data_IF_320099223378
#
_entry.id   IF_320099223378
#
_cell.length_a   1.000
_cell.length_b   1.000
_cell.length_c   1.000
_cell.angle_alpha   90.00
_cell.angle_beta   90.00
_cell.angle_gamma   90.00
#
_symmetry.space_group_name_H-M   'P 1'
#
loop_
_entity.id
_entity.type
_entity.pdbx_description
1 polymer ?
#
# COMPACT_ATOMS: atom_id res chain seq x y z
N UNK A 1 7.77 13.29 11.23
CA UNK A 1 9.68 12.87 11.18
C UNK A 1 10.11 11.80 10.72
N UNK A 2 9.46 10.94 10.40
CA UNK A 2 10.02 9.73 9.46
C UNK A 2 10.21 10.02 8.18
N UNK A 3 9.42 10.92 7.67
CA UNK A 3 9.48 11.44 6.03
C UNK A 3 10.68 12.62 6.41
N UNK A 4 11.44 12.68 7.03
CA UNK A 4 12.37 14.05 7.52
C UNK A 4 11.85 15.11 7.23
N UNK A 5 10.74 15.83 7.38
CA UNK A 5 9.93 16.98 7.39
C UNK A 5 10.34 17.70 8.75
N UNK A 6 10.04 18.58 8.56
CA UNK A 6 10.36 19.66 9.77
C UNK A 6 8.32 20.16 10.16
N UNK A 7 7.88 20.99 11.47
CA UNK A 7 7.02 21.55 11.56
C UNK A 7 6.61 22.43 12.63
N UNK A 8 6.02 23.36 12.49
CA UNK A 8 5.81 24.37 13.41
C UNK A 8 4.15 23.94 14.59
N UNK A 9 3.82 24.10 15.25
CA UNK A 9 2.61 24.28 15.78
C UNK A 9 2.39 25.96 15.78
N UNK A 10 1.21 26.03 14.97
CA UNK A 10 0.66 27.59 14.75
C UNK A 10 -0.23 27.59 16.32
N UNK A 11 -1.28 26.29 16.69
CA UNK A 11 -2.55 26.19 17.40
C UNK A 11 -2.43 25.48 18.10
N UNK A 12 -2.71 25.13 19.29
CA UNK A 12 -2.90 23.98 20.20
C UNK A 12 -3.84 24.11 21.21
N UNK A 13 -5.38 23.54 20.86
CA UNK A 13 -5.89 23.52 21.90
C UNK A 13 -6.42 22.39 22.36
N UNK A 14 -6.01 22.30 24.22
CA UNK A 14 -6.11 20.83 24.59
C UNK A 14 -7.71 20.69 25.01
N UNK A 15 -8.38 19.46 25.07
CA UNK A 15 -9.49 19.24 25.49
C UNK A 15 -9.11 19.07 27.30
N UNK A 16 -10.35 20.00 28.05
CA UNK A 16 -9.91 20.19 29.54
C UNK A 16 -10.76 18.86 30.03
N UNK A 17 -11.73 18.38 29.71
CA UNK A 17 -12.03 16.56 30.10
C UNK A 17 -11.49 15.12 29.38
N UNK A 18 -11.91 14.38 30.19
CA UNK A 18 -11.27 12.92 29.51
C UNK A 18 -12.32 12.64 28.09
N UNK A 19 -13.32 13.26 27.36
CA UNK A 19 -14.13 13.13 26.58
C UNK A 19 -14.11 14.10 25.96
N UNK A 20 -12.94 15.08 26.08
CA UNK A 20 -13.00 16.28 25.38
C UNK A 20 -11.71 16.42 24.28
N UNK A 21 -12.29 16.60 22.73
CA UNK A 21 -11.20 16.87 22.02
C UNK A 21 -10.20 17.98 22.05
N UNK A 22 -9.20 16.95 21.15
CA UNK A 22 -7.88 18.02 21.42
C UNK A 22 -8.09 18.68 19.43
N UNK A 23 -7.39 19.95 19.45
CA UNK A 23 -7.25 20.36 17.81
C UNK A 23 -5.56 20.65 17.84
N UNK A 24 -5.09 20.49 16.48
CA UNK A 24 -4.39 21.43 16.88
C UNK A 24 -4.42 21.76 14.73
N UNK A 25 -3.13 23.43 15.35
CA UNK A 25 -3.01 23.50 13.34
C UNK A 25 -1.30 23.46 13.66
N UNK A 26 -1.01 23.27 12.27
CA UNK A 26 0.42 22.70 12.18
C UNK A 26 0.77 23.40 10.87
N UNK A 27 1.94 24.28 10.84
CA UNK A 27 2.63 24.39 9.44
C UNK A 27 3.73 23.39 8.92
N UNK A 28 4.17 22.83 8.10
CA UNK A 28 4.97 21.66 7.66
C UNK A 28 5.59 22.25 6.72
N UNK A 29 6.98 22.09 6.71
CA UNK A 29 8.12 22.98 6.06
C UNK A 29 8.95 21.63 5.54
N UNK A 30 9.15 21.24 4.08
CA UNK A 30 9.59 20.46 3.22
C UNK A 30 11.16 21.15 2.92
N UNK A 31 11.98 20.50 2.43
CA UNK A 31 13.37 20.62 2.01
C UNK A 31 13.13 21.40 0.30
N UNK A 32 12.43 20.57 -0.52
CA UNK A 32 11.80 21.05 -1.92
C UNK A 32 9.98 21.04 -1.88
N UNK A 33 9.65 22.11 -2.93
CA UNK A 33 7.98 21.51 -3.01
C UNK A 33 7.62 20.14 -3.22
N UNK A 34 8.29 19.05 -3.61
CA UNK A 34 7.82 17.59 -4.06
C UNK A 34 8.59 17.28 -2.63
N UNK A 35 9.45 17.32 -1.77
CA UNK A 35 9.55 17.28 -0.49
C UNK A 35 8.19 17.55 0.39
N UNK A 36 7.99 18.94 0.34
CA UNK A 36 6.70 19.02 1.17
C UNK A 36 5.53 18.35 0.65
N UNK A 37 5.25 18.45 -0.58
CA UNK A 37 4.11 18.14 -1.05
C UNK A 37 3.77 16.38 -0.86
N UNK A 38 4.80 15.88 -0.59
CA UNK A 38 4.76 14.20 -0.57
C UNK A 38 3.82 14.18 1.25
N UNK A 39 5.21 14.80 2.00
CA UNK A 39 4.98 14.91 3.42
C UNK A 39 3.14 15.52 3.55
N UNK A 40 2.71 16.24 3.03
CA UNK A 40 1.36 17.18 3.00
C UNK A 40 -0.03 15.67 2.91
N UNK A 41 0.76 14.90 1.11
CA UNK A 41 0.13 14.03 0.77
C UNK A 41 -0.23 12.58 2.21
N UNK A 42 0.68 12.23 2.83
CA UNK A 42 1.14 11.54 4.19
C UNK A 42 -0.04 12.10 4.95
N UNK A 43 0.05 13.25 5.04
CA UNK A 43 -0.38 13.94 7.19
C UNK A 43 -2.10 13.66 6.11
N UNK A 44 -2.76 14.37 5.20
CA UNK A 44 -4.02 14.36 4.79
C UNK A 44 -4.60 12.92 5.05
N UNK A 45 -3.90 12.06 4.30
CA UNK A 45 -4.02 10.16 4.50
C UNK A 45 -4.35 9.90 6.11
N UNK A 46 -3.51 10.92 6.68
CA UNK A 46 -3.74 10.45 8.56
C UNK A 46 -5.31 11.63 9.05
N UNK A 47 -6.26 12.00 8.04
CA UNK A 47 -7.21 12.72 8.68
C UNK A 47 -6.97 14.24 8.86
N UNK A 48 -5.77 14.44 8.50
CA UNK A 48 -5.53 16.23 8.70
C UNK A 48 -6.76 16.53 7.56
N UNK A 49 -7.07 18.10 7.56
CA UNK A 49 -7.34 19.28 6.53
C UNK A 49 -6.72 20.27 6.20
N UNK A 50 -6.80 20.41 5.09
CA UNK A 50 -6.44 21.91 5.01
C UNK A 50 -7.07 22.99 5.54
N UNK A 51 -6.72 24.37 5.88
CA UNK A 51 -7.59 25.67 6.02
C UNK A 51 -8.13 25.98 5.02
N UNK A 52 -8.24 25.48 4.11
CA UNK A 52 -9.54 26.20 2.81
C UNK A 52 -9.12 24.44 2.67
N UNK A 53 -10.56 23.84 1.99
CA UNK A 53 -11.03 22.65 1.31
C UNK A 53 -10.92 22.76 0.26
N UNK A 54 -9.99 22.18 -0.63
CA UNK A 54 -10.20 22.37 -2.56
C UNK A 54 -11.32 21.64 -2.54
N UNK A 55 -11.43 21.52 -3.76
CA UNK A 55 -11.94 20.71 -4.96
C UNK A 55 -11.40 19.53 -4.98
N UNK A 56 -11.94 18.27 -5.02
CA UNK A 56 -11.40 17.01 -5.73
C UNK A 56 -10.98 17.36 -6.62
N UNK A 57 -9.96 16.90 -7.37
CA UNK A 57 -9.07 16.40 -8.46
C UNK A 57 -9.63 15.03 -9.21
N UNK A 58 -10.08 14.94 -10.50
CA UNK A 58 -10.24 13.93 -10.60
C UNK A 58 -9.99 13.92 -12.80
N UNK A 59 -9.76 12.37 -13.19
CA UNK A 59 -9.27 12.50 -14.57
C UNK A 59 -9.93 12.04 -14.97
N UNK A 60 -10.59 11.77 -16.12
CA UNK A 60 -11.02 10.82 -17.01
C UNK A 60 -10.22 8.98 -17.49
N UNK A 61 -10.82 8.09 -17.15
CA UNK A 61 -9.95 7.07 -17.70
C UNK A 61 -10.23 6.61 -18.92
N UNK A 62 -8.53 6.25 -19.56
CA UNK A 62 -8.25 6.56 -20.98
C UNK A 62 -9.03 4.63 -21.67
N UNK A 63 -9.44 4.13 -21.02
CA UNK A 63 -9.62 2.35 -21.14
C UNK A 63 -10.20 1.94 -20.26
N UNK A 64 -11.08 0.71 -20.45
CA UNK A 64 -11.31 -0.50 -19.82
C UNK A 64 -10.07 -0.89 -18.92
N UNK A 65 -10.69 -1.00 -17.49
CA UNK A 65 -10.01 -0.81 -16.21
C UNK A 65 -7.96 -0.67 -16.48
N UNK A 66 -8.22 0.68 -16.72
CA UNK A 66 -7.16 1.52 -16.71
C UNK A 66 -7.43 2.65 -15.71
N UNK A 67 -6.28 3.15 -15.14
CA UNK A 67 -6.36 4.01 -14.19
C UNK A 67 -5.11 5.25 -14.69
N UNK A 68 -5.70 6.90 -13.94
CA UNK A 68 -4.73 7.65 -14.49
C UNK A 68 -3.41 7.37 -13.50
N UNK A 69 -2.61 8.15 -13.41
CA UNK A 69 -1.56 7.73 -13.02
C UNK A 69 -1.33 8.16 -11.36
N UNK A 70 -2.25 9.13 -10.77
CA UNK A 70 -1.56 9.83 -9.78
C UNK A 70 -3.04 9.62 -9.10
N UNK A 71 -4.14 8.14 -9.07
CA UNK A 71 -5.19 7.87 -8.58
C UNK A 71 -5.32 7.57 -7.31
N UNK A 72 -6.06 8.04 -6.32
CA UNK A 72 -6.47 7.57 -4.82
C UNK A 72 -6.86 6.40 -4.85
N UNK A 73 -5.72 5.47 -4.14
CA UNK A 73 -6.09 4.17 -3.66
C UNK A 73 -7.11 4.22 -2.26
N UNK A 74 -8.29 4.10 -2.05
CA UNK A 74 -8.93 3.83 -1.08
C UNK A 74 -8.38 2.61 0.32
N UNK A 75 -8.98 3.34 1.35
CA UNK A 75 -8.92 2.48 2.69
C UNK A 75 -10.03 2.14 2.89
N UNK A 76 -10.12 0.99 3.79
CA UNK A 76 -11.62 0.59 4.29
C UNK A 76 -12.00 1.10 5.34
N UNK A 77 -11.55 3.12 5.49
CA UNK A 77 -12.73 3.65 6.36
C UNK A 77 -13.47 4.42 5.90
N UNK A 78 -14.46 5.06 6.35
CA UNK A 78 -15.37 5.71 5.70
C UNK A 78 -14.78 7.33 5.40
N UNK A 79 -15.06 7.84 3.99
CA UNK A 79 -14.53 8.91 2.78
C UNK A 79 -15.29 9.65 2.77
N UNK A 80 -14.90 10.36 2.66
CA UNK A 80 -16.01 12.02 1.62
C UNK A 80 -14.81 12.91 0.97
N UNK A 81 -15.56 13.25 -0.51
CA UNK A 81 -14.87 14.01 -1.43
C UNK A 81 -15.73 15.57 -1.50
N UNK A 82 -14.63 16.41 -1.39
CA UNK A 82 -15.34 17.74 -1.32
C UNK A 82 -15.47 18.27 -2.89
N UNK A 83 -17.15 18.33 -3.62
CA UNK A 83 -17.10 18.09 -4.51
C UNK A 83 -18.83 19.21 -4.82
N UNK A 84 -18.35 20.37 -5.45
CA UNK A 84 -19.67 21.20 -6.05
C UNK A 84 -19.82 22.39 -4.78
N UNK A 85 -18.78 22.11 -4.19
CA UNK A 85 -19.24 23.08 -2.85
C UNK A 85 -19.61 22.42 -1.41
N UNK A 86 -19.40 20.79 -1.81
CA UNK A 86 -19.60 20.46 -0.59
C UNK A 86 -19.16 19.07 -0.22
N UNK A 87 -19.39 18.34 1.17
CA UNK A 87 -18.69 16.97 1.02
C UNK A 87 -20.04 16.50 0.39
N UNK A 88 -19.28 15.10 -0.10
CA UNK A 88 -20.46 14.23 -0.91
C UNK A 88 -19.38 12.77 -0.04
N UNK A 89 -20.36 11.67 0.15
CA UNK A 89 -19.80 10.74 1.23
C UNK A 89 -19.64 9.77 -0.10
N UNK A 90 -18.53 8.89 0.25
CA UNK A 90 -18.08 8.11 -1.08
C UNK A 90 -18.90 6.43 -0.53
N UNK A 91 -20.08 6.22 -1.55
CA UNK A 91 -20.61 5.07 -0.99
C UNK A 91 -19.62 3.73 -1.55
N UNK A 92 -20.21 2.23 -0.84
CA UNK A 92 -19.85 1.12 -1.02
C UNK A 92 -17.79 1.08 -0.89
N UNK A 93 -17.50 1.83 0.30
CA UNK A 93 -16.12 1.51 0.96
C UNK A 93 -15.56 0.82 1.33
N UNK A 94 -14.21 0.73 0.57
CA UNK A 94 -14.04 -0.98 0.33
C UNK A 94 -12.44 -0.35 0.54
N UNK A 95 -11.78 -1.02 0.72
CA UNK A 95 -9.84 -0.60 1.05
C UNK A 95 -9.34 -1.39 -0.81
N UNK A 96 -8.14 -0.82 -1.07
CA UNK A 96 -7.32 -1.37 -2.71
C UNK A 96 -8.70 -0.93 -3.71
N UNK A 97 -9.50 0.38 -3.80
CA UNK A 97 -10.41 0.82 -4.70
C UNK A 97 -10.09 1.89 -5.16
N UNK A 98 -10.60 2.70 -6.00
CA UNK A 98 -10.90 3.97 -6.39
C UNK A 98 -11.79 4.50 -6.76
N UNK A 99 -11.96 5.93 -6.52
CA UNK A 99 -13.26 6.54 -6.34
C UNK A 99 -13.68 7.06 -7.69
N UNK A 100 -14.83 6.64 -7.58
CA UNK A 100 -15.72 7.21 -9.07
C UNK A 100 -16.39 8.45 -8.78
N UNK A 101 -16.14 9.60 -9.20
CA UNK A 101 -17.07 10.95 -9.17
C UNK A 101 -18.19 10.92 -10.36
N UNK A 102 -19.16 11.50 -10.12
CA UNK A 102 -20.47 12.24 -10.98
C UNK A 102 -20.76 13.59 -10.82
N UNK A 103 -20.08 14.29 -11.03
CA UNK A 103 -20.23 16.19 -10.50
C UNK A 103 -21.97 16.12 -10.94
N UNK A 104 -22.18 16.05 -12.15
CA UNK A 104 -23.72 16.64 -12.33
C UNK A 104 -24.70 15.60 -11.13
N UNK A 105 -24.31 14.73 -10.50
CA UNK A 105 -25.22 13.94 -9.61
C UNK A 105 -24.94 14.50 -8.77
N UNK A 106 -23.76 14.96 -7.91
CA UNK A 106 -23.52 14.84 -6.85
C UNK A 106 -22.88 13.76 -6.17
N UNK A 107 -22.45 12.74 -6.34
CA UNK A 107 -22.41 11.29 -5.97
C UNK A 107 -20.84 11.06 -6.12
N UNK A 108 -20.33 10.08 -5.45
CA UNK A 108 -18.88 9.59 -5.55
C UNK A 108 -19.14 7.96 -4.96
N UNK A 109 -18.65 7.13 -5.30
CA UNK A 109 -18.89 5.28 -5.04
C UNK A 109 -17.24 4.76 -5.35
N UNK A 110 -16.79 3.59 -4.56
CA UNK A 110 -15.59 2.76 -4.86
C UNK A 110 -16.04 1.98 -6.00
N UNK A 111 -15.09 1.53 -7.12
CA UNK A 111 -14.86 0.89 -8.00
C UNK A 111 -13.41 -0.18 -7.68
N UNK A 112 -13.50 -1.49 -7.70
CA UNK A 112 -12.46 -2.14 -7.84
C UNK A 112 -11.77 -1.80 -9.37
N UNK A 113 -10.36 -2.10 -9.82
CA UNK A 113 -10.08 -1.41 -11.13
C UNK A 113 -10.10 -2.65 -12.47
N UNK A 114 -11.00 -3.65 -11.97
CA UNK A 114 -11.24 -4.47 -13.08
C UNK A 114 -12.88 -4.14 -13.22
N UNK A 115 -13.58 -3.54 -12.43
CA UNK A 115 -15.03 -2.81 -13.16
C UNK A 115 -15.02 -1.07 -13.47
N UNK A 116 -13.64 -0.37 -13.64
CA UNK A 116 -13.30 0.99 -14.30
C UNK A 116 -13.52 0.39 -15.97
N UNK A 117 -14.69 1.57 -16.20
CA UNK A 117 -15.20 1.78 -17.35
C UNK A 117 -14.06 3.43 -18.37
N UNK A 118 -13.82 2.90 -19.45
CA UNK A 118 -13.36 4.68 -20.52
C UNK A 118 -13.94 5.76 -19.92
N UNK A 119 -13.56 6.84 -19.45
CA UNK A 119 -14.26 7.59 -19.09
C UNK A 119 -14.71 7.84 -18.01
N UNK A 120 -14.34 6.96 -17.31
CA UNK A 120 -15.03 7.04 -15.89
C UNK A 120 -14.28 8.17 -15.60
N UNK A 121 -14.80 8.82 -14.64
CA UNK A 121 -14.08 10.04 -13.69
C UNK A 121 -13.40 9.52 -12.38
N UNK A 122 -11.81 9.47 -12.22
CA UNK A 122 -11.51 9.24 -11.08
C UNK A 122 -10.93 10.28 -10.55
N UNK A 123 -11.14 9.79 -9.24
CA UNK A 123 -9.99 10.77 -8.02
C UNK A 123 -8.41 10.31 -8.37
N UNK A 124 -8.07 11.81 -8.25
CA UNK A 124 -6.81 11.88 -8.55
C UNK A 124 -5.74 12.73 -7.34
N UNK A 125 -4.85 12.29 -7.12
CA UNK A 125 -4.16 12.99 -6.16
C UNK A 125 -4.74 12.68 -4.33
N UNK A 126 -4.50 13.62 -3.35
CA UNK A 126 -5.09 13.63 -2.00
C UNK A 126 -6.05 14.77 -1.48
N UNK A 127 -6.46 15.84 -2.80
CA UNK A 127 -6.73 17.40 -1.92
C UNK A 127 -7.85 16.53 -2.32
N UNK A 128 -8.94 17.59 -1.28
CA UNK A 128 -10.58 17.51 -1.25
C UNK A 128 -11.07 15.90 -0.75
N UNK A 129 -10.32 15.00 0.19
CA UNK A 129 -10.68 14.05 0.34
C UNK A 129 -10.41 14.38 2.26
N UNK A 130 -11.71 13.04 2.22
CA UNK A 130 -11.70 13.47 3.55
C UNK A 130 -11.43 12.04 4.44
N UNK A 131 -10.56 11.27 5.31
CA UNK A 131 -11.02 9.94 5.46
C UNK A 131 -11.46 10.17 7.21
N UNK A 132 -12.58 9.33 7.46
CA UNK A 132 -13.02 9.07 8.64
C UNK A 132 -12.14 8.12 9.41
N UNK A 133 -11.28 8.24 10.42
CA UNK A 133 -10.95 7.15 10.65
C UNK A 133 -11.69 6.55 12.41
N UNK A 134 -11.62 5.38 12.74
CA UNK A 134 -12.04 5.16 14.17
C UNK A 134 -11.54 5.76 14.98
N UNK A 135 -12.30 6.05 16.10
CA UNK A 135 -11.62 6.96 17.53
C UNK A 135 -10.30 5.78 17.69
N UNK A 136 -9.18 6.32 17.97
CA UNK A 136 -8.59 5.19 19.01
C UNK A 136 -8.93 4.88 20.30
N UNK A 137 -8.65 3.28 20.66
CA UNK A 137 -9.16 3.48 22.14
C UNK A 137 -8.43 4.45 23.00
N UNK A 138 -9.61 4.68 24.08
CA UNK A 138 -8.31 5.85 25.09
C UNK A 138 -8.24 4.98 26.23
N UNK A 139 -8.19 3.58 26.37
CA UNK A 139 -7.66 2.46 27.37
C UNK A 139 -6.57 1.89 26.80
N UNK A 140 -5.50 2.34 27.60
CA UNK A 140 -3.74 1.62 27.46
C UNK A 140 -3.91 0.23 26.16
N UNK A 141 -3.34 0.02 24.95
CA UNK A 141 -3.05 -1.28 24.41
C UNK A 141 -1.94 -1.97 25.38
N UNK A 142 -2.25 -2.79 26.20
CA UNK A 142 -1.34 -3.16 27.19
C UNK A 142 0.00 -3.31 26.32
N UNK A 143 1.03 -3.08 26.93
CA UNK A 143 2.45 -3.17 26.38
C UNK A 143 3.03 -4.41 27.00
N UNK A 144 2.69 -5.33 26.54
CA UNK A 144 3.35 -6.89 25.83
C UNK A 144 2.39 -7.90 25.55
N UNK A 145 3.02 -8.28 24.00
CA UNK A 145 3.06 -9.59 23.75
C UNK A 145 4.36 -10.05 23.58
N UNK A 146 5.00 -11.45 23.70
CA UNK A 146 5.50 -12.33 23.34
C UNK A 146 5.16 -13.22 22.35
N UNK A 147 6.22 -13.69 21.07
CA UNK A 147 6.43 -15.06 20.37
C UNK A 147 4.85 -15.61 20.34
N UNK A 148 4.15 -15.98 19.11
CA UNK A 148 3.55 -16.95 18.41
C UNK A 148 4.06 -17.23 17.22
N UNK A 149 5.21 -18.03 17.24
CA UNK A 149 5.59 -19.10 15.92
C UNK A 149 6.31 -20.19 16.92
N UNK A 150 5.57 -21.31 16.50
CA UNK A 150 6.11 -22.90 16.61
C UNK A 150 6.38 -23.34 15.86
N UNK A 151 7.58 -22.57 14.94
CA UNK A 151 8.63 -23.81 14.00
C UNK A 151 10.23 -23.66 14.88
N UNK A 152 10.48 -24.80 15.28
CA UNK A 152 11.48 -24.90 15.45
C UNK A 152 12.90 -25.35 14.30
N UNK A 153 13.79 -24.38 14.46
CA UNK A 153 15.22 -24.29 13.77
C UNK A 153 15.99 -25.68 13.49
N UNK A 154 15.57 -26.91 14.73
CA UNK A 154 17.18 -27.51 14.84
C UNK A 154 17.28 -29.06 13.86
N UNK A 155 17.12 -28.38 12.66
CA UNK A 155 17.23 -29.98 11.30
C UNK A 155 18.96 -29.24 10.85
N UNK A 156 19.68 -29.78 10.27
CA UNK A 156 21.01 -29.37 9.88
C UNK A 156 20.51 -29.37 8.13
N UNK A 157 20.00 -27.98 8.20
CA UNK A 157 19.36 -27.67 7.09
C UNK A 157 20.73 -27.35 5.73
N UNK A 158 21.65 -27.52 6.19
CA UNK A 158 23.45 -26.94 5.44
C UNK A 158 23.00 -28.51 4.63
N UNK A 159 23.16 -29.91 5.54
CA UNK A 159 23.22 -31.21 4.57
C UNK A 159 21.79 -31.43 3.80
N UNK A 160 20.54 -30.79 3.77
CA UNK A 160 19.79 -30.79 3.20
C UNK A 160 19.56 -30.24 1.67
N UNK A 161 20.03 -28.97 2.10
CA UNK A 161 20.18 -28.03 0.94
C UNK A 161 21.63 -28.38 -0.32
N UNK A 162 22.45 -29.43 0.32
CA UNK A 162 23.53 -29.91 -0.51
C UNK A 162 22.87 -30.94 -1.27
N UNK A 163 22.04 -31.52 -0.77
CA UNK A 163 21.54 -32.84 -1.27
C UNK A 163 20.45 -32.21 -2.81
N UNK A 164 19.77 -31.24 -1.81
CA UNK A 164 19.18 -30.83 -2.80
C UNK A 164 19.49 -30.17 -4.48
N UNK A 165 20.59 -29.58 -4.12
CA UNK A 165 21.33 -29.36 -5.23
C UNK A 165 22.04 -30.12 -6.34
N UNK A 166 22.67 -31.05 -5.45
CA UNK A 166 23.16 -32.18 -6.30
C UNK A 166 21.89 -32.65 -7.16
N UNK A 167 20.72 -33.27 -6.53
CA UNK A 167 19.54 -33.40 -7.12
C UNK A 167 18.95 -32.67 -8.33
N UNK A 168 19.48 -31.55 -8.11
CA UNK A 168 18.89 -30.51 -9.19
C UNK A 168 19.77 -30.82 -10.30
N UNK A 169 20.69 -30.62 -10.07
CA UNK A 169 21.97 -30.44 -11.08
C UNK A 169 22.06 -31.97 -11.79
N UNK A 170 22.03 -32.93 -11.26
CA UNK A 170 21.19 -34.30 -11.93
C UNK A 170 20.46 -34.38 -12.84
N UNK A 171 19.07 -33.84 -12.32
CA UNK A 171 17.59 -33.80 -13.02
C UNK A 171 18.13 -33.08 -14.33
N UNK A 172 18.10 -31.83 -14.25
CA UNK A 172 18.73 -30.99 -14.77
C UNK A 172 19.74 -31.49 -16.41
N UNK A 173 20.45 -32.47 -16.16
CA UNK A 173 21.49 -33.02 -17.28
C UNK A 173 21.20 -34.30 -17.40
N UNK A 174 19.71 -35.23 -16.96
CA UNK A 174 19.25 -35.93 -17.53
C UNK A 174 17.89 -35.82 -18.46
N UNK A 175 17.41 -34.70 -18.31
CA UNK A 175 16.16 -34.47 -19.38
C UNK A 175 14.95 -34.47 -18.31
N UNK A 176 15.00 -34.40 -16.96
CA UNK A 176 14.42 -34.41 -15.83
C UNK A 176 13.72 -32.89 -15.86
N UNK A 177 12.42 -32.83 -15.64
CA UNK A 177 11.34 -31.86 -15.49
C UNK A 177 11.90 -31.26 -13.64
N UNK A 178 12.11 -29.82 -13.74
CA UNK A 178 11.60 -29.21 -12.14
C UNK A 178 10.76 -27.98 -12.42
N UNK A 179 9.91 -28.33 -11.14
CA UNK A 179 9.01 -27.32 -11.31
C UNK A 179 8.77 -26.98 -9.94
N UNK A 180 9.01 -25.27 -9.54
CA UNK A 180 8.64 -25.38 -8.45
C UNK A 180 7.40 -24.21 -8.28
N UNK A 181 6.63 -24.52 -6.77
CA UNK A 181 5.78 -23.81 -6.68
C UNK A 181 5.93 -23.48 -5.28
N UNK A 182 5.56 -21.58 -5.58
CA UNK A 182 6.27 -20.56 -4.81
C UNK A 182 4.48 -19.60 -3.72
N UNK A 183 4.79 -19.34 -3.03
CA UNK A 183 3.98 -18.48 -2.18
C UNK A 183 4.51 -16.94 -1.89
N UNK A 184 4.06 -15.92 -1.90
CA UNK A 184 4.66 -15.06 -1.89
C UNK A 184 5.69 -14.69 -0.76
N UNK A 185 5.21 -14.88 0.33
CA UNK A 185 6.93 -15.37 1.30
C UNK A 185 8.50 -15.38 0.71
N UNK A 186 8.63 -15.47 -0.67
CA UNK A 186 9.62 -15.81 -1.61
C UNK A 186 9.90 -14.68 -1.77
N UNK A 187 9.35 -13.95 -1.53
CA UNK A 187 9.90 -12.54 -2.26
C UNK A 187 9.55 -11.32 -0.42
N UNK A 188 8.82 -11.39 -0.28
CA UNK A 188 8.93 -11.06 1.35
C UNK A 188 9.78 -11.07 2.02
N UNK A 189 10.61 -12.52 1.80
CA UNK A 189 12.17 -12.84 2.67
C UNK A 189 13.14 -12.52 1.83
N UNK A 190 13.60 -11.80 0.56
CA UNK A 190 14.29 -11.64 -0.21
C UNK A 190 14.71 -12.99 -0.71
N UNK A 191 13.80 -13.93 -1.31
CA UNK A 191 14.17 -15.40 -1.81
C UNK A 191 14.52 -14.79 -3.19
N UNK A 192 13.43 -13.86 -4.01
CA UNK A 192 12.96 -13.87 -5.34
C UNK A 192 14.15 -13.65 -6.34
N UNK A 193 15.52 -12.83 -5.69
CA UNK A 193 16.83 -13.16 -6.76
C UNK A 193 17.15 -14.11 -6.97
N UNK A 194 16.94 -15.06 -5.97
CA UNK A 194 17.65 -16.23 -5.83
C UNK A 194 16.90 -17.11 -6.93
N UNK A 195 15.55 -17.31 -6.81
CA UNK A 195 14.73 -18.35 -7.56
C UNK A 195 14.84 -17.70 -9.10
N UNK A 196 14.94 -16.46 -9.62
CA UNK A 196 15.33 -15.81 -10.80
C UNK A 196 16.38 -16.15 -11.41
N UNK A 197 17.85 -16.37 -10.51
CA UNK A 197 18.87 -16.93 -10.80
C UNK A 197 18.76 -18.14 -11.11
N UNK A 198 18.15 -19.44 -10.48
CA UNK A 198 17.66 -20.81 -10.80
C UNK A 198 17.05 -20.86 -11.95
N UNK A 199 16.22 -20.36 -12.44
CA UNK A 199 15.21 -19.65 -13.33
C UNK A 199 16.38 -19.71 -15.02
N UNK A 200 17.41 -18.32 -14.81
CA UNK A 200 18.37 -18.21 -15.48
C UNK A 200 19.26 -19.06 -16.01
N UNK A 201 19.75 -19.88 -15.01
CA UNK A 201 20.31 -21.10 -14.90
C UNK A 201 20.11 -22.11 -15.53
N UNK A 202 18.83 -22.40 -15.87
CA UNK A 202 18.30 -23.44 -16.24
C UNK A 202 17.77 -24.51 -15.46
N UNK A 203 17.57 -24.30 -14.17
CA UNK A 203 16.97 -25.34 -13.18
C UNK A 203 15.93 -25.25 -12.98
N UNK A 204 14.81 -23.97 -13.46
CA UNK A 204 13.42 -24.04 -13.44
C UNK A 204 12.96 -24.18 -14.84
N UNK A 205 12.22 -25.61 -15.14
CA UNK A 205 10.94 -25.38 -16.34
C UNK A 205 9.87 -24.84 -15.90
N UNK A 206 9.13 -25.15 -15.08
CA UNK A 206 7.82 -24.51 -15.10
C UNK A 206 7.77 -24.10 -13.28
N UNK A 207 7.30 -22.48 -13.08
CA UNK A 207 6.91 -21.90 -11.87
C UNK A 207 5.58 -22.12 -12.20
N UNK A 208 4.85 -23.02 -11.08
CA UNK A 208 3.33 -22.51 -10.64
C UNK A 208 3.24 -21.53 -8.97
N UNK A 209 2.33 -20.87 -9.37
CA UNK A 209 2.10 -20.10 -8.62
C UNK A 209 0.88 -19.08 -8.41
N UNK A 210 0.37 -18.01 -7.62
CA UNK A 210 -1.03 -17.29 -7.86
C UNK A 210 -0.33 -15.49 -7.95
N UNK A 211 -1.24 -15.07 -7.81
CA UNK A 211 -1.43 -13.34 -8.27
C UNK A 211 0.04 -12.63 -7.82
N UNK A 212 -0.31 -12.85 -6.00
CA UNK A 212 0.50 -12.48 -4.97
C UNK A 212 1.84 -12.39 -5.06
N UNK A 213 2.50 -13.47 -5.61
CA UNK A 213 3.83 -13.66 -6.12
C UNK A 213 4.44 -12.67 -7.44
N UNK A 214 3.63 -12.88 -8.63
CA UNK A 214 3.61 -12.04 -9.79
C UNK A 214 3.69 -10.53 -9.17
N UNK A 215 2.71 -10.34 -8.22
CA UNK A 215 2.77 -8.74 -7.98
C UNK A 215 3.55 -8.42 -6.81
N UNK A 216 3.94 -9.01 -6.30
CA UNK A 216 5.28 -8.56 -5.44
C UNK A 216 6.60 -8.56 -5.82
N UNK A 217 6.69 -9.42 -7.19
CA UNK A 217 8.34 -9.73 -7.86
C UNK A 217 8.27 -8.72 -8.56
N UNK A 218 6.73 -8.26 -9.13
CA UNK A 218 6.93 -6.98 -9.80
C UNK A 218 7.25 -5.62 -9.26
N UNK A 219 6.78 -5.49 -7.96
CA UNK A 219 6.71 -4.53 -7.15
C UNK A 219 8.39 -4.43 -6.74
N UNK A 220 9.01 -5.30 -6.14
CA UNK A 220 10.11 -5.50 -5.81
C UNK A 220 10.92 -4.95 -7.11
N UNK A 221 10.86 -5.78 -8.39
CA UNK A 221 11.95 -4.79 -9.19
C UNK A 221 11.77 -3.35 -9.72
N UNK A 222 10.35 -3.20 -9.40
CA UNK A 222 10.21 -1.49 -10.23
C UNK A 222 10.14 -0.73 -8.85
N UNK A 223 10.02 -1.27 -7.63
CA UNK A 223 9.82 -0.05 -6.18
C UNK A 223 10.75 -0.41 -5.00
N UNK A 224 11.44 -1.59 -5.42
CA UNK A 224 12.44 -2.40 -4.39
C UNK A 224 12.13 -2.55 -3.04
N UNK A 225 10.31 -2.66 -3.06
CA UNK A 225 9.22 -2.80 -2.33
C UNK A 225 8.64 -4.30 -2.18
N UNK A 226 7.81 -4.63 -1.19
CA UNK A 226 6.61 -5.78 -0.92
C UNK A 226 5.71 -5.11 0.08
N UNK A 227 4.74 -4.78 -0.49
CA UNK A 227 3.42 -4.44 0.49
C UNK A 227 3.97 -3.07 0.88
N UNK A 228 4.62 -2.02 0.21
CA UNK A 228 5.63 -0.92 0.74
C UNK A 228 6.78 -1.08 1.64
N UNK A 229 7.52 -2.35 1.97
CA UNK A 229 8.16 -2.74 2.83
C UNK A 229 9.61 -2.06 2.20
N UNK A 230 10.40 -1.75 2.44
CA UNK A 230 11.59 -1.39 1.32
C UNK A 230 12.45 -3.21 2.11
N UNK A 231 12.89 -4.20 1.21
CA UNK A 231 13.58 -5.16 1.28
C UNK A 231 15.16 -5.12 1.90
N UNK A 232 15.51 -3.70 1.23
CA UNK A 232 16.90 -3.39 1.38
C UNK A 232 17.25 -3.20 2.97
N UNK A 233 15.77 -3.06 3.37
CA UNK A 233 16.28 -2.45 4.87
C UNK A 233 15.75 -3.48 5.86
N UNK A 234 15.26 -4.57 5.40
CA UNK A 234 14.37 -5.91 6.48
C UNK A 234 16.07 -6.96 6.76
#
# INVERSE_FOLDING_TARGET
MDLQGEFEFLEFNVGRGINDYSSTKIEIFGKTTEHRDNIVREVLRLGALLPETPEVEYEASIGDMMLPDTFYCTTNHETSVYMGGGWVEVENQMMDKHIIVEPGNKRAYCKPISEVKKSDLIVVGAKGIRVKYPERPREGVGVFEFMNSAVSSEKPAISLIREIARNLKSRAGNGGKIVVVAGPALVHTGGAPYLAEMIRLGYVDALLSGNAVAVHDIEYALMGTSLGVNLERV
#
